data_IF_825081312665
#
_entry.id   IF_825081312665
#
_cell.length_a   1.000
_cell.length_b   1.000
_cell.length_c   1.000
_cell.angle_alpha   90.00
_cell.angle_beta   90.00
_cell.angle_gamma   90.00
#
_symmetry.space_group_name_H-M   'P 1'
#
loop_
_entity.id
_entity.type
_entity.pdbx_description
1 polymer ?
#
# COMPACT_ATOMS: atom_id res chain seq x y z
N UNK A 1 -10.17 -20.23 4.14
CA UNK A 1 -9.68 -20.01 3.08
C UNK A 1 -9.32 -18.56 2.55
N UNK A 2 -8.10 -18.25 3.13
CA UNK A 2 -7.71 -16.94 3.12
C UNK A 2 -6.20 -16.74 2.20
N UNK A 3 -7.54 -16.09 0.66
CA UNK A 3 -7.01 -15.82 0.24
C UNK A 3 -5.56 -15.74 -0.44
N UNK A 4 -5.29 -16.35 -2.04
CA UNK A 4 -4.32 -16.63 -2.33
C UNK A 4 -3.75 -15.42 -3.05
N UNK A 5 -4.67 -14.34 -3.13
CA UNK A 5 -4.63 -12.93 -3.84
C UNK A 5 -3.58 -12.19 -3.39
N UNK A 6 -3.01 -12.63 -2.03
CA UNK A 6 -2.48 -11.50 -1.34
C UNK A 6 -0.91 -11.18 -1.54
N UNK A 7 -0.60 -12.10 -3.23
CA UNK A 7 0.95 -12.38 -3.22
C UNK A 7 0.67 -11.58 -4.45
N UNK A 8 -0.24 -11.64 -5.62
CA UNK A 8 -0.34 -11.15 -6.77
C UNK A 8 0.61 -9.84 -6.55
N UNK A 9 1.71 -9.76 -8.24
CA UNK A 9 2.56 -8.63 -8.15
C UNK A 9 1.36 -7.17 -8.36
N UNK A 10 1.49 -6.40 -7.52
CA UNK A 10 1.08 -5.09 -8.06
C UNK A 10 0.60 -4.44 -9.25
N UNK A 11 0.24 -4.23 -10.05
CA UNK A 11 0.43 -3.57 -11.15
C UNK A 11 1.18 -2.44 -11.02
N UNK A 12 1.84 -2.09 -12.23
CA UNK A 12 3.00 -1.19 -12.19
C UNK A 12 2.15 0.94 -11.76
N UNK A 13 0.65 0.82 -12.04
CA UNK A 13 0.10 2.01 -11.88
C UNK A 13 -0.52 2.09 -10.27
N UNK A 14 -0.96 0.50 -9.52
CA UNK A 14 -1.22 0.56 -8.03
C UNK A 14 0.06 0.98 -7.37
N UNK A 15 1.69 0.58 -7.98
CA UNK A 15 2.62 0.95 -7.49
C UNK A 15 3.18 2.14 -7.47
N UNK A 16 2.99 2.61 -8.77
CA UNK A 16 2.71 4.41 -8.61
C UNK A 16 2.10 5.00 -7.62
N UNK A 17 1.34 5.01 -7.34
CA UNK A 17 -0.10 5.43 -6.28
C UNK A 17 0.55 5.03 -4.89
N UNK A 18 0.91 3.93 -4.59
CA UNK A 18 1.79 4.05 -3.12
C UNK A 18 2.74 4.60 -3.19
N UNK A 19 4.31 4.54 -4.10
CA UNK A 19 5.04 5.11 -3.95
C UNK A 19 5.03 6.78 -4.14
N UNK A 20 4.14 7.23 -4.65
CA UNK A 20 3.84 8.94 -4.95
C UNK A 20 2.63 9.43 -3.43
N UNK A 21 2.39 8.52 -3.07
CA UNK A 21 1.93 9.10 -1.59
C UNK A 21 2.99 8.36 -0.66
N UNK A 22 3.75 7.99 -0.38
CA UNK A 22 4.76 7.42 0.28
C UNK A 22 5.72 8.04 0.33
N UNK A 23 6.02 8.83 -0.44
CA UNK A 23 6.94 9.87 -0.81
C UNK A 23 6.52 11.32 -0.05
N UNK A 24 5.46 11.67 -0.08
CA UNK A 24 4.95 12.34 0.81
C UNK A 24 4.51 12.09 2.18
N UNK A 25 4.42 11.07 2.87
CA UNK A 25 3.78 10.90 3.88
C UNK A 25 4.45 9.43 4.46
N UNK A 26 5.50 9.39 4.87
CA UNK A 26 6.12 8.01 5.58
C UNK A 26 5.02 6.92 6.37
N UNK A 27 4.03 7.64 7.18
CA UNK A 27 3.21 7.07 7.86
C UNK A 27 1.70 7.45 7.15
N UNK A 28 1.03 6.45 6.95
CA UNK A 28 -0.55 6.55 6.09
C UNK A 28 -2.00 7.01 7.15
N UNK A 29 -2.46 7.83 7.16
CA UNK A 29 -3.60 7.75 8.37
C UNK A 29 -4.24 6.68 7.70
N UNK A 30 -5.92 6.93 8.81
CA UNK A 30 -7.34 5.88 8.32
C UNK A 30 -7.67 6.48 7.07
N UNK A 31 -7.76 8.11 6.61
CA UNK A 31 -8.40 9.07 5.29
C UNK A 31 -7.80 8.85 4.15
N UNK A 32 -6.65 8.88 3.91
CA UNK A 32 -5.72 8.60 3.15
C UNK A 32 -5.31 7.28 2.24
N UNK A 33 -5.25 6.29 3.66
CA UNK A 33 -5.93 4.50 3.39
C UNK A 33 -7.17 3.97 2.68
N UNK A 34 -8.09 4.89 2.98
CA UNK A 34 -9.56 4.71 2.57
C UNK A 34 -9.48 5.28 1.10
N UNK A 35 -9.05 6.12 0.67
CA UNK A 35 -8.50 6.98 -0.38
C UNK A 35 -7.65 5.95 -1.44
N UNK A 36 -7.10 5.23 -0.96
CA UNK A 36 -5.71 4.62 -1.68
C UNK A 36 -6.50 3.32 -1.92
N UNK A 37 -7.64 2.62 -1.44
CA UNK A 37 -7.80 1.91 -0.89
C UNK A 37 -8.96 1.69 -2.23
N UNK A 38 -10.05 2.50 -2.57
CA UNK A 38 -10.72 2.88 -3.49
C UNK A 38 -10.41 3.43 -4.94
N UNK A 39 -8.84 4.08 -5.03
CA UNK A 39 -8.33 4.40 -5.98
C UNK A 39 -7.75 2.86 -6.61
N UNK A 40 -7.11 2.22 -5.82
CA UNK A 40 -6.40 1.04 -6.22
C UNK A 40 -6.91 -0.53 -6.17
N UNK A 41 -8.35 -0.24 -5.79
CA UNK A 41 -9.13 -1.15 -5.40
C UNK A 41 -8.18 -2.61 -4.12
N UNK A 42 -7.56 -2.17 -3.46
CA UNK A 42 -6.49 -2.70 -2.31
C UNK A 42 -6.97 -2.91 -1.32
N UNK A 43 -7.17 -3.76 -0.24
CA UNK A 43 -7.66 -3.85 0.92
C UNK A 43 -6.81 -2.76 1.75
N UNK A 44 -7.45 -1.82 2.86
CA UNK A 44 -7.05 -1.29 4.09
C UNK A 44 -5.98 -2.54 4.36
N UNK A 45 -5.99 -3.37 4.74
CA UNK A 45 -4.91 -4.20 5.30
C UNK A 45 -3.44 -4.48 4.57
N UNK A 46 -3.63 -4.69 3.03
CA UNK A 46 -2.81 -4.55 1.92
C UNK A 46 -1.78 -3.29 1.95
N UNK A 47 -2.44 -2.14 2.33
CA UNK A 47 -2.07 -0.76 1.80
C UNK A 47 -1.23 -0.49 3.75
N UNK A 48 -1.97 -1.17 4.47
CA UNK A 48 -0.99 -0.91 5.97
C UNK A 48 0.58 -1.81 5.62
N UNK A 49 0.45 -2.99 5.32
CA UNK A 49 1.22 -4.07 4.97
C UNK A 49 2.36 -3.02 4.10
N UNK A 50 1.81 -2.70 3.12
CA UNK A 50 3.20 -2.59 2.32
C UNK A 50 3.56 -1.42 2.67
N UNK A 51 2.81 -0.49 3.20
CA UNK A 51 3.37 0.96 4.37
C UNK A 51 4.33 0.56 4.78
N UNK A 52 4.35 -0.43 6.31
CA UNK A 52 5.19 -1.08 6.82
C UNK A 52 6.42 -1.54 5.92
N UNK A 53 6.10 -2.76 4.84
CA UNK A 53 7.37 -3.20 4.46
C UNK A 53 8.38 -2.00 3.75
N UNK A 54 7.71 -1.06 3.08
CA UNK A 54 8.31 0.07 2.57
C UNK A 54 9.62 0.78 3.65
N UNK A 55 8.93 0.97 4.78
CA UNK A 55 9.84 1.64 5.92
C UNK A 55 10.62 0.53 6.48
N UNK A 56 10.36 -0.23 6.73
CA UNK A 56 11.36 -2.01 6.83
C UNK A 56 12.93 -1.81 6.13
N UNK A 57 12.22 -1.32 4.39
CA UNK A 57 13.26 -1.39 3.38
C UNK A 57 14.28 0.15 3.73
N UNK A 58 13.62 1.16 4.14
CA UNK A 58 14.71 2.03 4.02
C UNK A 58 15.06 2.13 5.64
N UNK A 59 14.81 1.50 6.78
CA UNK A 59 15.72 1.26 7.47
C UNK A 59 16.68 0.71 7.61
N UNK A 60 17.12 -0.02 6.36
CA UNK A 60 18.31 -1.49 5.71
C UNK A 60 18.99 -0.67 5.15
#
# INVERSE_FOLDING_TARGET
>A
RTDDFYRERYSDEIREVLEREFSQKKYIDVRDRDRIAFETGLSNRQILFWFQNQRAKIKK
#
